data_IF_840466769179
#
_entry.id   IF_840466769179
#
_cell.length_a   1.000
_cell.length_b   1.000
_cell.length_c   1.000
_cell.angle_alpha   90.00
_cell.angle_beta   90.00
_cell.angle_gamma   90.00
#
_symmetry.space_group_name_H-M   'P 1'
#
loop_
_entity.id
_entity.type
_entity.pdbx_description
1 polymer ?
#
# COMPACT_ATOMS: atom_id res chain seq x y z
N UNK A 1 21.72 65.15 40.64
CA UNK A 1 20.32 64.43 41.88
C UNK A 1 20.23 63.09 41.81
N UNK A 2 20.18 62.61 41.76
CA UNK A 2 20.90 61.10 41.77
C UNK A 2 20.31 59.88 41.31
N UNK A 3 21.52 59.13 40.44
CA UNK A 3 21.37 57.66 40.09
C UNK A 3 20.59 56.77 41.32
N UNK A 4 19.50 56.52 40.95
CA UNK A 4 18.87 55.78 41.86
C UNK A 4 19.18 54.51 40.92
N UNK A 5 20.51 54.12 42.58
CA UNK A 5 20.52 52.78 41.91
C UNK A 5 19.60 51.52 42.60
N UNK A 6 18.48 51.25 41.73
CA UNK A 6 17.42 50.35 41.54
C UNK A 6 17.70 49.17 42.15
N UNK A 7 18.75 48.54 42.61
CA UNK A 7 19.19 47.54 43.08
C UNK A 7 18.62 47.24 44.48
N UNK A 8 18.63 47.99 44.96
CA UNK A 8 18.13 47.73 46.85
C UNK A 8 16.39 48.03 46.80
N UNK A 9 15.63 48.14 45.89
CA UNK A 9 14.27 48.02 46.47
C UNK A 9 13.80 46.55 46.50
N UNK A 10 13.25 46.14 47.91
CA UNK A 10 12.83 45.15 48.09
C UNK A 10 11.25 44.85 47.03
N UNK A 11 11.66 43.50 46.78
CA UNK A 11 10.21 42.77 46.13
C UNK A 11 8.68 43.29 46.45
N UNK A 12 8.79 43.23 47.50
CA UNK A 12 7.94 43.91 48.88
C UNK A 12 7.14 45.19 48.10
N UNK A 13 8.10 46.25 47.97
CA UNK A 13 8.17 47.61 48.24
C UNK A 13 7.27 47.71 46.45
N UNK A 14 7.44 47.07 45.67
CA UNK A 14 7.26 47.38 44.13
C UNK A 14 6.04 47.54 43.82
N UNK A 15 5.83 48.17 42.84
CA UNK A 15 3.76 48.86 42.18
C UNK A 15 3.91 47.65 41.54
N UNK A 16 2.64 47.06 41.77
CA UNK A 16 2.07 46.22 40.56
C UNK A 16 2.57 45.98 39.11
N UNK A 17 2.73 47.24 38.90
CA UNK A 17 3.33 48.19 37.29
C UNK A 17 5.14 47.77 36.79
N UNK A 18 5.27 47.78 38.16
CA UNK A 18 7.01 47.42 37.73
C UNK A 18 6.86 45.87 38.14
N UNK A 19 6.74 44.89 38.64
CA UNK A 19 7.06 43.40 39.07
C UNK A 19 7.40 42.58 38.03
N UNK A 20 6.64 43.33 37.06
CA UNK A 20 7.00 42.19 35.66
C UNK A 20 8.05 42.38 34.96
N UNK A 21 9.01 43.98 34.97
CA UNK A 21 10.28 44.52 34.76
C UNK A 21 10.92 43.64 35.53
N UNK A 22 10.88 43.85 37.02
CA UNK A 22 12.25 43.64 37.76
C UNK A 22 12.22 41.73 37.27
N UNK A 23 11.51 40.92 37.51
CA UNK A 23 11.02 39.79 37.16
C UNK A 23 11.86 39.80 35.97
N UNK A 24 11.66 40.34 34.87
CA UNK A 24 12.35 40.50 33.55
C UNK A 24 13.73 40.14 33.27
N UNK A 25 14.38 41.64 34.20
CA UNK A 25 15.74 41.93 34.83
C UNK A 25 16.46 40.71 35.49
N UNK A 26 15.73 40.37 36.36
CA UNK A 26 16.41 39.07 37.02
C UNK A 26 16.60 38.07 36.01
N UNK A 27 15.88 37.76 35.50
CA UNK A 27 16.07 36.19 34.59
C UNK A 27 16.68 36.78 33.55
N UNK A 28 16.72 37.50 32.57
CA UNK A 28 18.16 38.51 32.08
C UNK A 28 18.98 38.37 32.47
N UNK A 29 19.58 38.95 33.74
CA UNK A 29 20.65 38.93 34.14
C UNK A 29 21.41 37.47 34.90
N UNK A 30 20.31 36.87 35.31
CA UNK A 30 20.34 34.82 35.15
C UNK A 30 21.06 34.37 33.86
N UNK A 31 20.39 34.52 32.94
CA UNK A 31 20.56 33.82 32.24
C UNK A 31 21.72 34.06 31.40
N UNK A 32 21.97 35.41 31.40
CA UNK A 32 23.51 35.99 30.77
C UNK A 32 24.94 35.60 31.29
N UNK A 33 24.80 34.81 32.61
CA UNK A 33 25.65 34.63 33.73
C UNK A 33 26.03 32.99 33.50
N UNK A 34 24.42 32.41 33.30
CA UNK A 34 25.01 30.87 33.16
C UNK A 34 24.71 30.04 31.60
N UNK A 35 25.89 29.72 31.35
CA UNK A 35 25.68 29.08 30.09
C UNK A 35 24.82 27.78 29.66
N UNK A 36 24.65 28.15 28.73
CA UNK A 36 23.09 27.62 28.31
C UNK A 36 23.39 25.70 28.60
N UNK A 37 24.42 25.53 28.60
CA UNK A 37 25.07 23.54 29.11
C UNK A 37 24.90 23.74 30.33
N UNK A 38 24.56 24.85 31.33
CA UNK A 38 24.49 24.14 32.54
C UNK A 38 22.92 24.77 33.03
N UNK A 39 22.07 24.51 32.36
CA UNK A 39 20.48 25.08 32.70
C UNK A 39 20.63 23.93 32.68
N UNK A 40 19.77 22.84 33.92
CA UNK A 40 19.05 21.89 34.12
C UNK A 40 17.64 21.25 32.96
N UNK A 41 17.68 20.71 32.25
CA UNK A 41 16.39 20.39 31.38
C UNK A 41 14.91 21.07 32.32
N UNK A 42 14.04 21.15 32.42
CA UNK A 42 12.77 21.78 32.78
C UNK A 42 12.24 20.48 33.72
N UNK A 43 12.33 19.76 34.48
CA UNK A 43 11.16 18.73 35.12
C UNK A 43 10.12 18.53 34.65
N UNK A 44 9.79 17.80 33.81
CA UNK A 44 8.44 17.54 32.97
C UNK A 44 7.73 16.51 33.96
N UNK A 45 6.28 16.86 33.12
CA UNK A 45 5.61 15.88 34.29
C UNK A 45 6.11 14.41 34.04
N UNK A 46 5.74 13.53 35.46
CA UNK A 46 6.28 12.09 35.85
C UNK A 46 5.74 11.35 34.83
N UNK A 47 6.56 10.19 34.04
CA UNK A 47 6.07 8.70 32.98
C UNK A 47 5.15 7.97 33.95
N UNK A 48 3.72 7.84 33.28
CA UNK A 48 2.93 6.92 34.09
C UNK A 48 3.62 5.88 34.23
N UNK A 49 4.45 5.06 32.62
CA UNK A 49 4.95 3.59 32.47
C UNK A 49 6.80 3.58 32.46
N UNK A 50 6.86 2.77 33.93
CA UNK A 50 8.28 2.70 34.55
C UNK A 50 8.90 2.23 33.04
N UNK A 51 10.46 1.71 33.72
CA UNK A 51 11.23 1.29 32.45
C UNK A 51 11.01 0.03 32.18
N UNK A 52 10.43 -0.82 33.30
CA UNK A 52 9.99 -2.21 32.98
C UNK A 52 8.43 -1.98 32.24
N UNK A 53 7.64 -1.72 32.75
CA UNK A 53 6.73 -1.49 31.43
C UNK A 53 6.73 -1.35 30.41
N UNK A 54 7.84 -0.38 29.78
CA UNK A 54 8.18 -0.07 28.46
C UNK A 54 9.30 -1.37 27.96
N UNK A 55 9.93 -2.12 28.69
CA UNK A 55 10.65 -3.11 27.73
C UNK A 55 9.76 -4.63 27.78
N UNK A 56 9.06 -4.09 28.84
CA UNK A 56 7.72 -5.41 28.63
C UNK A 56 6.48 -5.44 27.66
N UNK A 57 6.29 -4.07 27.36
CA UNK A 57 5.27 -3.82 26.05
C UNK A 57 6.04 -3.99 24.68
N UNK A 58 7.12 -3.46 24.86
CA UNK A 58 8.03 -3.47 24.01
C UNK A 58 8.84 -4.82 23.61
N UNK A 59 9.24 -5.71 24.10
CA UNK A 59 8.82 -7.25 24.00
C UNK A 59 7.71 -7.74 23.65
N UNK A 60 7.01 -7.84 24.51
CA UNK A 60 5.68 -8.16 24.08
C UNK A 60 5.00 -8.37 22.84
N UNK A 61 5.29 -6.49 22.44
CA UNK A 61 5.10 -6.61 20.71
C UNK A 61 5.78 -7.19 19.68
N UNK A 62 7.52 -6.75 20.39
CA UNK A 62 8.49 -7.79 19.40
C UNK A 62 8.27 -9.19 19.30
N UNK A 63 7.83 -9.61 20.83
CA UNK A 63 7.38 -11.36 20.63
C UNK A 63 6.32 -11.68 19.95
N UNK A 64 5.60 -11.06 19.55
CA UNK A 64 4.16 -11.96 19.12
C UNK A 64 3.37 -11.43 20.45
N UNK A 65 3.34 -11.58 21.69
CA UNK A 65 2.48 -11.39 22.27
C UNK A 65 1.59 -10.84 22.63
N UNK A 66 1.87 -9.63 21.83
CA UNK A 66 0.78 -8.29 21.29
C UNK A 66 0.70 -7.90 19.79
N UNK A 67 -0.08 -7.98 19.56
CA UNK A 67 -0.02 -7.94 17.92
C UNK A 67 -0.37 -6.63 17.22
N UNK A 68 -0.76 -5.96 18.25
CA UNK A 68 -0.82 -4.24 18.10
C UNK A 68 -1.34 -3.62 19.41
N UNK A 69 -1.08 -2.21 19.00
CA UNK A 69 -0.41 -1.33 19.95
C UNK A 69 -2.19 -0.99 21.03
N UNK A 70 -3.36 -1.52 20.41
CA UNK A 70 -4.49 -1.37 21.38
C UNK A 70 -4.69 -3.03 21.96
N UNK A 71 -3.90 -4.02 21.55
CA UNK A 71 -4.14 -5.23 22.56
C UNK A 71 -3.17 -4.89 23.29
N UNK A 72 -1.99 -4.65 23.26
CA UNK A 72 -0.83 -4.56 24.22
C UNK A 72 -1.52 -3.49 25.83
N UNK A 73 -1.87 -2.49 25.02
CA UNK A 73 -2.43 -1.02 26.15
C UNK A 73 -3.78 -2.27 26.44
N UNK A 74 -4.31 -2.63 25.93
CA UNK A 74 -5.78 -3.14 26.61
C UNK A 74 -5.14 -4.45 27.74
N UNK A 75 -4.08 -5.39 27.26
CA UNK A 75 -3.70 -6.33 27.97
C UNK A 75 -2.81 -5.76 29.79
N UNK A 76 -2.42 -4.67 29.19
CA UNK A 76 -1.32 -3.66 30.29
C UNK A 76 -2.69 -3.21 31.40
N UNK A 77 -3.64 -2.38 31.15
CA UNK A 77 -4.90 -2.11 31.49
C UNK A 77 -5.74 -3.26 32.31
N UNK A 78 -5.27 -4.73 32.01
CA UNK A 78 -6.20 -5.61 33.05
C UNK A 78 -5.63 -5.68 34.40
N UNK A 79 -3.91 -5.39 34.01
CA UNK A 79 -3.68 -4.89 35.45
C UNK A 79 -4.10 -4.40 36.59
N UNK A 80 -3.36 -4.49 38.02
CA UNK A 80 -3.84 -3.56 39.00
C UNK A 80 -3.07 -2.07 38.80
N UNK A 81 -2.55 -1.98 37.26
CA UNK A 81 -2.00 -1.09 37.67
C UNK A 81 -2.78 0.69 36.73
N UNK A 82 -1.81 1.78 36.78
CA UNK A 82 -2.50 2.95 35.87
C UNK A 82 -2.95 2.49 34.37
N UNK A 83 -4.46 2.70 33.98
CA UNK A 83 -4.46 3.54 32.38
C UNK A 83 -3.68 3.79 31.52
N UNK A 84 -3.44 2.72 30.14
CA UNK A 84 -2.32 3.52 29.31
C UNK A 84 -3.36 3.95 28.26
N UNK A 85 -3.22 4.70 27.27
CA UNK A 85 -3.62 4.67 25.84
C UNK A 85 -2.97 4.14 24.78
N UNK A 86 -3.87 3.55 23.98
CA UNK A 86 -3.21 2.71 22.48
C UNK A 86 -1.93 3.95 22.15
N UNK A 87 -2.18 5.07 21.92
CA UNK A 87 -1.34 6.05 21.69
C UNK A 87 0.07 6.26 22.45
N UNK A 88 -0.57 5.95 23.69
CA UNK A 88 1.11 6.19 24.42
C UNK A 88 1.72 4.86 24.11
N UNK A 89 0.98 3.61 24.01
CA UNK A 89 2.09 2.24 23.57
C UNK A 89 2.23 2.64 22.14
N UNK A 90 1.72 3.25 20.94
CA UNK A 90 2.23 3.43 19.88
C UNK A 90 3.58 4.29 19.71
N UNK A 91 3.41 5.67 20.28
CA UNK A 91 4.64 6.44 20.76
C UNK A 91 5.83 5.85 21.11
N UNK A 92 5.53 4.87 22.44
CA UNK A 92 6.42 4.41 22.96
C UNK A 92 7.41 2.66 21.97
N UNK A 93 6.70 2.57 20.85
CA UNK A 93 7.40 1.22 20.17
C UNK A 93 8.19 1.94 19.31
N UNK A 94 7.59 3.16 18.54
CA UNK A 94 8.21 3.82 17.09
C UNK A 94 9.87 4.71 18.67
N UNK A 95 9.72 4.88 19.85
CA UNK A 95 11.00 5.45 20.21
C UNK A 95 11.95 4.01 20.78
N UNK A 96 11.16 3.17 20.73
CA UNK A 96 11.74 1.92 21.20
C UNK A 96 12.62 1.22 19.33
N UNK A 97 12.15 1.88 17.92
CA UNK A 97 12.80 1.91 16.84
C UNK A 97 11.92 0.80 15.81
N UNK A 98 10.47 0.88 16.24
CA UNK A 98 9.81 0.16 15.50
C UNK A 98 9.37 0.99 14.49
N UNK A 99 9.05 0.21 13.34
CA UNK A 99 8.09 0.77 12.08
C UNK A 99 6.68 0.43 12.49
N UNK A 100 5.64 1.43 12.16
CA UNK A 100 4.88 0.97 11.91
C UNK A 100 4.44 0.70 10.77
N UNK A 101 3.63 -0.20 10.11
CA UNK A 101 3.23 -0.68 8.77
C UNK A 101 1.51 -1.20 8.55
N UNK A 102 1.29 -0.29 7.62
CA UNK A 102 -0.65 -1.10 7.59
C UNK A 102 -0.16 -2.58 6.68
N UNK A 103 -0.91 -3.44 7.55
CA UNK A 103 -1.48 -4.88 7.25
C UNK A 103 -2.18 -5.10 6.52
N UNK A 104 -2.95 -5.36 5.12
CA UNK A 104 -4.25 -5.87 4.56
C UNK A 104 -3.88 -7.05 4.34
N UNK A 105 -5.37 -7.94 3.89
CA UNK A 105 -5.33 -9.19 3.90
C UNK A 105 -4.79 -9.81 2.27
N UNK A 106 -4.37 -8.85 1.90
CA UNK A 106 -4.25 -8.93 0.39
C UNK A 106 -2.47 -8.57 0.10
N UNK A 107 -2.02 -8.48 1.10
CA UNK A 107 -0.55 -7.81 0.80
C UNK A 107 0.15 -8.38 1.53
N UNK A 108 1.21 -9.27 1.61
CA UNK A 108 1.94 -10.03 2.79
C UNK A 108 3.24 -8.93 3.34
N UNK A 109 3.58 -8.92 4.71
CA UNK A 109 4.26 -8.07 5.13
C UNK A 109 6.08 -8.10 4.35
N UNK A 110 5.95 -9.29 3.72
CA UNK A 110 6.87 -9.30 2.22
C UNK A 110 6.59 -8.62 1.06
N UNK A 111 6.39 -7.48 1.22
CA UNK A 111 6.24 -6.35 0.20
C UNK A 111 5.50 -6.83 -1.07
N UNK A 112 4.75 -6.76 -1.70
CA UNK A 112 4.31 -6.45 -3.38
C UNK A 112 5.57 -7.60 -4.12
N UNK A 113 5.75 -8.28 -4.18
CA UNK A 113 7.15 -9.31 -5.17
C UNK A 113 6.44 -9.32 -6.11
N UNK A 114 6.73 -7.86 -7.27
CA UNK A 114 6.50 -8.21 -8.76
C UNK A 114 7.37 -9.54 -9.04
N UNK A 115 7.22 -10.59 -9.62
CA UNK A 115 7.39 -11.61 -10.05
C UNK A 115 9.15 -10.92 -10.63
N UNK A 116 9.97 -11.55 -10.02
CA UNK A 116 11.38 -11.27 -10.68
C UNK A 116 11.85 -11.57 -12.23
N UNK A 117 11.81 -10.58 -12.42
CA UNK A 117 11.59 -10.74 -14.22
C UNK A 117 13.03 -11.48 -14.52
N UNK A 118 13.15 -12.42 -15.36
CA UNK A 118 14.04 -13.66 -15.41
C UNK A 118 14.61 -12.65 -16.43
N UNK A 119 15.83 -12.48 -17.11
CA UNK A 119 16.96 -11.58 -17.35
C UNK A 119 16.53 -12.09 -19.09
N UNK A 120 16.01 -13.14 -19.37
CA UNK A 120 15.06 -13.55 -20.68
C UNK A 120 13.84 -12.81 -21.26
N UNK A 121 13.03 -13.04 -19.59
CA UNK A 121 11.97 -12.00 -20.08
C UNK A 121 11.56 -10.42 -20.21
N UNK A 122 13.32 -9.41 -19.85
CA UNK A 122 13.71 -8.31 -19.47
C UNK A 122 13.89 -8.00 -21.11
N UNK A 123 15.05 -9.21 -21.75
CA UNK A 123 14.90 -8.68 -22.92
C UNK A 123 14.30 -8.79 -23.73
N UNK A 124 12.95 -9.69 -23.64
CA UNK A 124 11.75 -10.58 -24.60
C UNK A 124 11.01 -8.69 -24.89
N UNK A 125 11.23 -8.15 -23.66
CA UNK A 125 9.92 -6.83 -23.25
C UNK A 125 10.69 -5.92 -23.89
N UNK A 126 12.07 -5.92 -23.90
CA UNK A 126 12.84 -5.12 -24.43
C UNK A 126 12.45 -4.70 -25.67
N UNK A 127 13.00 -5.94 -26.35
CA UNK A 127 12.78 -6.14 -27.88
C UNK A 127 11.65 -5.76 -28.55
N UNK A 128 9.90 -6.03 -27.74
CA UNK A 128 9.43 -5.83 -28.26
C UNK A 128 8.95 -4.17 -28.21
N UNK A 129 9.08 -3.78 -27.07
CA UNK A 129 9.05 -2.42 -26.52
C UNK A 129 9.61 -1.19 -27.51
N UNK A 130 11.19 -1.83 -28.07
CA UNK A 130 11.84 -1.08 -29.28
C UNK A 130 11.59 -1.42 -30.93
N UNK A 131 10.70 -2.77 -31.35
CA UNK A 131 9.39 -2.69 -32.21
C UNK A 131 8.52 -1.86 -32.09
N UNK A 132 7.91 -1.88 -31.35
CA UNK A 132 6.73 -0.77 -31.41
C UNK A 132 7.19 0.52 -30.82
N UNK A 133 7.93 0.43 -30.89
CA UNK A 133 8.57 2.06 -30.38
C UNK A 133 8.44 3.19 -31.92
N UNK A 134 7.94 3.17 -32.55
CA UNK A 134 7.62 3.49 -34.06
C UNK A 134 5.97 3.56 -34.36
N UNK A 135 5.17 2.93 -33.39
CA UNK A 135 3.84 2.97 -33.59
C UNK A 135 3.29 4.14 -33.24
N UNK A 136 2.46 4.58 -34.36
CA UNK A 136 1.65 5.78 -33.88
C UNK A 136 0.25 5.61 -33.45
N UNK A 137 -0.39 6.85 -32.95
CA UNK A 137 -2.13 6.54 -32.07
C UNK A 137 -2.74 5.59 -33.09
N UNK A 138 -2.52 5.60 -34.45
CA UNK A 138 -3.52 4.91 -35.17
C UNK A 138 -2.97 3.36 -35.25
N UNK A 139 -1.77 3.31 -35.14
CA UNK A 139 -1.81 1.59 -34.76
C UNK A 139 -2.05 1.18 -33.60
N UNK A 140 -1.91 1.94 -32.32
CA UNK A 140 -2.79 1.40 -31.26
C UNK A 140 -4.22 1.15 -31.20
N UNK A 141 -5.47 2.51 -31.67
CA UNK A 141 -6.48 2.51 -31.85
C UNK A 141 -6.76 1.42 -32.98
N UNK A 142 -5.81 0.31 -33.11
CA UNK A 142 -6.30 -0.91 -34.52
C UNK A 142 -6.06 -2.31 -32.80
N UNK A 143 -5.59 -2.02 -31.85
CA UNK A 143 -5.81 -3.50 -30.68
C UNK A 143 -6.70 -3.09 -29.42
N UNK A 144 -7.32 -4.52 -29.92
CA UNK A 144 -8.58 -5.09 -28.86
C UNK A 144 -7.22 -5.71 -27.68
N UNK A 145 -7.64 -4.96 -27.05
CA UNK A 145 -6.81 -5.72 -25.70
C UNK A 145 -8.18 -6.64 -24.87
N UNK A 146 -7.54 -7.94 -24.47
CA UNK A 146 -8.32 -9.22 -23.93
C UNK A 146 -7.85 -9.00 -22.35
N UNK A 147 -8.30 -9.41 -21.27
CA UNK A 147 -7.82 -10.06 -20.09
C UNK A 147 -9.13 -10.74 -19.32
N UNK A 148 -8.87 -11.24 -18.39
CA UNK A 148 -9.65 -11.76 -17.21
C UNK A 148 -8.98 -11.29 -15.96
N UNK A 149 -10.29 -10.81 -15.09
CA UNK A 149 -10.17 -10.15 -13.99
C UNK A 149 -10.96 -11.30 -12.91
N UNK A 150 -10.43 -10.94 -11.90
CA UNK A 150 -10.97 -12.14 -10.61
C UNK A 150 -11.66 -11.43 -9.62
N UNK A 151 -12.93 -11.28 -9.99
CA UNK A 151 -13.55 -10.60 -8.53
C UNK A 151 -13.78 -11.34 -7.43
N UNK A 152 -13.07 -10.69 -6.08
CA UNK A 152 -13.18 -12.00 -5.39
C UNK A 152 -14.67 -10.67 -3.85
N UNK A 153 -15.64 -11.63 -3.81
CA UNK A 153 -16.15 -11.13 -2.42
C UNK A 153 -15.58 -11.12 -1.05
N UNK A 154 -14.72 -10.34 -0.97
CA UNK A 154 -13.60 -10.43 0.35
C UNK A 154 -14.92 -9.53 1.38
N UNK A 155 -15.09 -10.17 2.10
CA UNK A 155 -15.40 -9.70 3.61
C UNK A 155 -15.19 -8.57 3.49
N UNK A 156 -15.39 -7.53 4.84
CA UNK A 156 -14.58 -6.18 5.52
C UNK A 156 -13.06 -6.40 5.09
N UNK A 157 -12.76 -5.42 4.56
CA UNK A 157 -10.97 -5.54 4.63
C UNK A 157 -10.68 -5.03 6.10
N UNK A 158 -9.94 -6.09 6.35
CA UNK A 158 -9.01 -6.26 7.43
C UNK A 158 -8.11 -5.35 7.59
N UNK A 159 -7.65 -4.01 7.83
CA UNK A 159 -6.72 -3.53 8.08
C UNK A 159 -6.11 -3.38 9.70
N UNK A 160 -4.75 -3.68 9.42
CA UNK A 160 -4.19 -3.61 10.85
C UNK A 160 -2.85 -2.89 10.64
N UNK A 161 -2.47 -1.75 12.00
CA UNK A 161 -1.69 -1.69 12.22
C UNK A 161 -0.34 -2.29 12.90
N UNK A 162 1.06 -3.08 12.47
CA UNK A 162 1.79 -3.44 12.54
C UNK A 162 3.46 -3.21 13.26
N UNK A 163 3.91 -3.30 13.88
CA UNK A 163 5.39 -3.07 14.33
C UNK A 163 6.62 -3.81 14.28
N UNK A 164 7.17 -3.19 13.24
CA UNK A 164 8.76 -4.29 12.99
C UNK A 164 9.51 -3.44 13.24
N UNK A 165 10.69 -4.34 13.76
CA UNK A 165 12.05 -3.17 14.51
C UNK A 165 12.89 -4.18 12.76
N UNK A 166 13.85 -2.99 12.50
CA UNK A 166 14.94 -3.01 11.49
C UNK A 166 15.69 -4.46 11.64
N UNK A 167 15.78 -5.30 10.68
CA UNK A 167 16.52 -6.50 11.20
C UNK A 167 15.95 -7.94 11.51
N UNK A 168 14.26 -7.39 12.07
CA UNK A 168 14.05 -8.70 12.58
C UNK A 168 13.00 -9.31 11.17
N UNK A 169 13.48 -11.04 11.51
CA UNK A 169 12.37 -11.41 10.50
C UNK A 169 11.39 -11.27 10.03
N UNK A 170 10.73 -11.99 9.36
CA UNK A 170 9.34 -11.79 8.77
C UNK A 170 8.38 -12.64 9.61
N UNK A 171 7.51 -12.11 10.58
CA UNK A 171 6.48 -13.03 11.66
C UNK A 171 5.24 -12.85 11.08
N UNK A 172 5.03 -14.52 11.08
CA UNK A 172 3.47 -14.56 10.57
C UNK A 172 2.42 -14.13 11.85
N UNK A 173 2.09 -12.74 11.42
CA UNK A 173 0.95 -12.24 12.28
C UNK A 173 -0.42 -12.87 11.96
N UNK A 174 -0.77 -13.43 13.15
CA UNK A 174 -1.69 -13.85 13.06
C UNK A 174 -3.04 -12.95 12.72
N UNK A 175 -2.98 -11.52 12.72
CA UNK A 175 -4.14 -10.30 12.76
C UNK A 175 -4.68 -10.50 11.79
N UNK A 176 -4.28 -11.32 10.54
CA UNK A 176 -5.31 -11.22 9.19
C UNK A 176 -5.14 -12.57 8.60
N UNK A 177 -6.59 -13.73 8.83
CA UNK A 177 -6.55 -14.49 8.66
C UNK A 177 -5.78 -14.17 7.02
N UNK A 178 -5.38 -15.18 6.43
CA UNK A 178 -5.54 -15.14 4.82
C UNK A 178 -7.46 -15.63 4.67
N UNK A 179 -7.77 -14.52 4.26
CA UNK A 179 -9.11 -14.52 3.92
C UNK A 179 -9.00 -15.45 2.20
N UNK A 180 -8.87 -16.63 2.40
CA UNK A 180 -9.40 -17.44 1.38
C UNK A 180 -11.24 -17.14 1.34
N UNK A 181 -11.13 -16.68 0.08
CA UNK A 181 -12.16 -16.10 -0.44
C UNK A 181 -13.77 -17.03 0.09
N UNK A 182 -14.19 -16.82 0.96
CA UNK A 182 -15.05 -17.77 1.97
C UNK A 182 -16.62 -17.56 1.12
N UNK A 183 -16.79 -16.22 0.25
CA UNK A 183 -17.81 -15.98 -0.32
C UNK A 183 -18.05 -16.25 -1.96
N UNK A 184 -16.79 -16.89 -2.37
CA UNK A 184 -16.77 -17.14 -3.81
C UNK A 184 -15.59 -16.00 -4.38
N UNK A 185 -15.53 -16.56 -5.70
CA UNK A 185 -14.83 -15.69 -6.71
C UNK A 185 -15.48 -15.94 -8.06
N UNK A 186 -16.01 -14.76 -8.84
CA UNK A 186 -16.20 -15.17 -10.37
C UNK A 186 -15.07 -14.05 -10.99
N UNK A 187 -14.99 -15.05 -12.13
CA UNK A 187 -14.16 -14.45 -12.95
C UNK A 187 -14.90 -14.05 -14.18
N UNK A 188 -14.29 -12.76 -15.12
CA UNK A 188 -14.84 -12.09 -15.86
C UNK A 188 -14.01 -11.92 -16.83
N UNK A 189 -14.37 -12.26 -18.58
CA UNK A 189 -13.38 -12.14 -19.22
C UNK A 189 -14.04 -10.55 -19.94
N UNK A 190 -13.13 -9.42 -20.65
CA UNK A 190 -13.89 -8.61 -21.11
C UNK A 190 -12.66 -8.76 -22.46
N UNK A 191 -13.49 -7.57 -23.34
CA UNK A 191 -12.22 -7.22 -24.40
C UNK A 191 -12.26 -5.83 -24.58
N UNK A 192 -11.58 -4.41 -24.60
CA UNK A 192 -11.50 -3.32 -24.76
C UNK A 192 -10.63 -2.70 -25.64
N UNK A 193 -11.48 -1.91 -26.80
CA UNK A 193 -9.94 -1.18 -28.00
C UNK A 193 -10.56 0.54 -27.78
N UNK A 194 -9.94 1.26 -28.96
CA UNK A 194 -10.62 2.41 -28.56
C UNK A 194 -11.90 3.10 -28.90
N UNK A 195 -12.03 2.35 -29.60
CA UNK A 195 -13.59 2.46 -30.42
C UNK A 195 -14.78 2.21 -29.03
N UNK A 196 -14.61 1.18 -28.32
CA UNK A 196 -15.61 0.71 -27.08
C UNK A 196 -15.14 -0.70 -26.45
N UNK A 197 -15.91 -1.28 -25.47
CA UNK A 197 -15.76 -2.49 -24.89
C UNK A 197 -16.85 -3.80 -25.61
N UNK A 198 -16.37 -5.24 -25.51
CA UNK A 198 -17.21 -6.27 -25.87
C UNK A 198 -17.84 -5.82 -24.39
N UNK A 199 -18.67 -6.81 -24.86
CA UNK A 199 -19.86 -7.27 -23.48
C UNK A 199 -18.70 -8.30 -22.95
N UNK A 200 -19.24 -8.03 -21.34
CA UNK A 200 -18.21 -9.10 -20.09
C UNK A 200 -19.20 -10.65 -20.20
N UNK A 201 -18.14 -11.49 -20.24
CA UNK A 201 -18.55 -13.05 -20.15
C UNK A 201 -17.78 -13.55 -18.49
N UNK A 202 -19.04 -13.70 -18.14
CA UNK A 202 -18.96 -14.16 -16.45
C UNK A 202 -18.68 -15.46 -16.82
N UNK A 203 -17.78 -16.36 -16.11
CA UNK A 203 -17.51 -18.02 -15.71
C UNK A 203 -18.82 -17.83 -14.38
N UNK A 204 -19.39 -19.26 -14.94
CA UNK A 204 -20.45 -20.17 -14.40
C UNK A 204 -19.93 -20.75 -12.99
N UNK A 205 -18.39 -20.97 -13.10
CA UNK A 205 -17.64 -21.65 -12.16
C UNK A 205 -16.38 -21.03 -11.57
N UNK A 206 -16.27 -21.50 -10.68
CA UNK A 206 -15.15 -20.68 -9.76
C UNK A 206 -13.52 -21.20 -10.26
N UNK A 207 -13.54 -20.75 -11.52
CA UNK A 207 -12.49 -21.36 -12.16
C UNK A 207 -12.75 -20.83 -13.78
N UNK A 208 -11.70 -20.34 -14.64
CA UNK A 208 -11.48 -20.64 -15.76
C UNK A 208 -10.77 -21.79 -16.31
N UNK A 209 -12.22 -22.29 -16.70
CA UNK A 209 -11.72 -23.84 -17.56
C UNK A 209 -11.85 -23.07 -19.62
N UNK A 210 -10.92 -23.53 -20.69
CA UNK A 210 -10.90 -23.65 -21.69
C UNK A 210 -12.31 -23.64 -22.03
N UNK A 211 -13.24 -24.27 -21.55
CA UNK A 211 -14.94 -23.94 -22.23
C UNK A 211 -15.41 -22.66 -21.69
N UNK A 212 -15.18 -21.76 -20.80
CA UNK A 212 -15.36 -20.34 -20.65
C UNK A 212 -14.58 -19.38 -21.90
N UNK A 213 -13.22 -19.40 -21.53
CA UNK A 213 -12.22 -18.69 -23.18
C UNK A 213 -13.40 -18.98 -24.03
N UNK A 214 -13.61 -20.40 -24.57
CA UNK A 214 -14.25 -20.43 -25.80
C UNK A 214 -15.54 -19.89 -25.75
N UNK A 215 -16.49 -20.12 -24.71
CA UNK A 215 -17.51 -19.30 -25.37
C UNK A 215 -17.47 -17.77 -24.95
N UNK A 216 -16.34 -17.01 -24.31
CA UNK A 216 -15.99 -15.70 -24.57
C UNK A 216 -15.46 -15.38 -26.07
N UNK A 217 -14.75 -16.19 -26.40
CA UNK A 217 -14.33 -15.94 -28.00
C UNK A 217 -15.39 -16.23 -28.64
N UNK A 218 -16.20 -17.12 -28.63
CA UNK A 218 -17.27 -16.93 -29.68
C UNK A 218 -18.33 -16.07 -29.11
N UNK A 219 -18.91 -16.15 -28.30
CA UNK A 219 -20.38 -15.51 -28.02
C UNK A 219 -20.12 -13.58 -27.97
N UNK A 220 -18.83 -13.79 -27.56
CA UNK A 220 -18.54 -12.06 -27.22
C UNK A 220 -17.51 -11.72 -28.42
N UNK A 221 -16.29 -11.95 -28.18
CA UNK A 221 -15.09 -11.11 -28.72
C UNK A 221 -15.28 -11.34 -30.70
N UNK A 222 -15.73 -12.37 -30.97
CA UNK A 222 -15.92 -12.65 -32.21
C UNK A 222 -16.74 -11.79 -32.78
N UNK A 223 -18.39 -11.81 -32.28
CA UNK A 223 -19.44 -10.59 -32.78
C UNK A 223 -18.90 -9.37 -32.85
N UNK A 224 -17.97 -8.80 -31.84
CA UNK A 224 -17.36 -8.00 -31.74
C UNK A 224 -16.38 -7.06 -32.48
N UNK A 225 -15.69 -8.22 -32.99
CA UNK A 225 -14.70 -8.23 -34.18
C UNK A 225 -15.32 -7.92 -35.55
N UNK A 226 -16.63 -8.61 -35.80
CA UNK A 226 -16.92 -8.86 -37.04
C UNK A 226 -17.87 -7.65 -37.51
N UNK A 227 -18.35 -6.69 -36.21
CA UNK A 227 -19.00 -5.57 -35.85
C UNK A 227 -18.12 -4.72 -36.71
N UNK A 228 -16.29 -4.42 -35.59
CA UNK A 228 -15.97 -3.13 -36.36
C UNK A 228 -14.97 -3.89 -37.78
N UNK A 229 -15.39 -5.01 -38.57
CA UNK A 229 -15.06 -5.18 -39.77
C UNK A 229 -15.51 -4.67 -40.34
N UNK A 230 -17.30 -4.94 -40.07
CA UNK A 230 -18.03 -4.00 -41.02
C UNK A 230 -17.93 -2.41 -40.96
N UNK A 231 -17.48 -1.73 -39.99
CA UNK A 231 -17.10 -0.63 -39.93
C UNK A 231 -15.46 -0.39 -40.73
N UNK A 232 -15.12 -1.10 -41.56
CA UNK A 232 -13.83 -1.11 -41.93
C UNK A 232 -12.86 -0.79 -41.01
N UNK A 233 -12.91 -1.07 -39.83
CA UNK A 233 -12.24 -1.33 -38.54
C UNK A 233 -11.41 -2.07 -38.54
N UNK A 234 -10.28 -2.60 -38.63
CA UNK A 234 -9.97 -3.62 -38.65
C UNK A 234 -8.82 -4.15 -37.55
N UNK A 235 -9.18 -4.91 -36.33
CA UNK A 235 -8.64 -4.85 -35.18
C UNK A 235 -7.27 -5.79 -35.25
N UNK A 236 -6.54 -5.82 -34.40
CA UNK A 236 -5.77 -7.13 -33.78
C UNK A 236 -5.97 -7.36 -32.35
N UNK A 237 -5.69 -8.52 -32.23
CA UNK A 237 -6.22 -9.06 -31.02
C UNK A 237 -4.71 -9.22 -30.25
N UNK A 238 -5.10 -8.68 -28.66
CA UNK A 238 -3.81 -8.92 -27.78
C UNK A 238 -4.68 -9.82 -26.45
N UNK A 239 -3.96 -10.93 -26.50
CA UNK A 239 -4.35 -11.85 -25.37
C UNK A 239 -2.97 -11.52 -24.44
N UNK A 240 -3.29 -11.72 -23.10
CA UNK A 240 -2.32 -12.07 -22.07
C UNK A 240 -1.21 -13.80 -22.37
N UNK A 241 -0.38 -13.77 -21.78
CA UNK A 241 0.33 -14.89 -22.26
C UNK A 241 -0.07 -16.47 -21.28
N UNK A 242 -1.65 -16.41 -20.95
CA UNK A 242 -2.22 -17.16 -20.40
C UNK A 242 -1.87 -18.50 -21.43
N UNK A 243 -1.61 -19.64 -21.24
CA UNK A 243 -1.27 -20.35 -22.14
C UNK A 243 -2.49 -21.32 -23.05
N UNK A 244 -3.83 -21.08 -22.12
CA UNK A 244 -4.90 -21.34 -22.82
C UNK A 244 -5.70 -20.82 -23.73
N UNK A 245 -4.82 -19.10 -23.61
CA UNK A 245 -5.49 -18.52 -24.82
C UNK A 245 -4.52 -18.38 -26.58
N UNK A 246 -2.99 -19.11 -25.77
CA UNK A 246 -2.08 -19.51 -26.65
C UNK A 246 -1.71 -20.74 -27.35
N UNK A 247 -3.23 -21.99 -26.98
CA UNK A 247 -3.12 -22.82 -27.49
C UNK A 247 -3.39 -23.00 -29.10
N UNK A 248 -2.45 -24.04 -29.69
CA UNK A 248 -2.43 -23.73 -31.33
C UNK A 248 -4.16 -23.62 -32.07
N UNK A 249 -4.55 -24.33 -31.20
CA UNK A 249 -6.30 -24.45 -32.06
C UNK A 249 -6.42 -23.17 -32.02
N UNK A 250 -6.40 -21.65 -31.76
CA UNK A 250 -6.29 -20.10 -31.35
C UNK A 250 -6.01 -19.60 -32.19
N UNK A 251 -4.74 -20.24 -32.74
CA UNK A 251 -4.11 -18.96 -33.60
C UNK A 251 -4.34 -19.90 -34.63
N UNK A 252 -4.71 -20.72 -34.88
CA UNK A 252 -5.03 -21.71 -36.55
C UNK A 252 -6.21 -20.85 -36.79
N UNK A 253 -6.96 -21.01 -35.40
CA UNK A 253 -8.70 -20.42 -36.11
C UNK A 253 -9.06 -18.41 -36.09
N UNK A 254 -7.77 -18.03 -35.38
CA UNK A 254 -8.05 -16.56 -35.60
C UNK A 254 -7.10 -16.29 -37.47
N UNK A 255 -6.46 -17.06 -37.68
CA UNK A 255 -5.44 -16.59 -39.14
C UNK A 255 -6.54 -16.99 -40.12
N UNK A 256 -7.78 -18.66 -40.01
CA UNK A 256 -8.52 -18.57 -40.80
C UNK A 256 -9.66 -17.72 -40.61
N UNK A 257 -10.14 -17.31 -39.50
CA UNK A 257 -10.74 -16.08 -39.71
C UNK A 257 -10.91 -14.54 -39.86
N UNK A 258 -8.80 -14.61 -40.81
CA UNK A 258 -8.76 -13.36 -40.94
C UNK A 258 -8.21 -12.34 -39.75
N UNK A 259 -8.24 -12.92 -38.99
CA UNK A 259 -7.71 -12.42 -37.60
C UNK A 259 -6.23 -12.21 -37.19
N UNK A 260 -5.86 -10.97 -36.70
CA UNK A 260 -4.06 -11.27 -36.58
C UNK A 260 -4.12 -10.74 -34.71
N UNK A 261 -3.04 -12.21 -34.22
CA UNK A 261 -2.62 -11.61 -33.04
C UNK A 261 -1.10 -11.07 -32.87
N UNK A 262 -1.35 -10.31 -31.83
CA UNK A 262 -0.17 -9.24 -31.55
C UNK A 262 0.68 -10.15 -30.82
N UNK A 263 1.77 -10.65 -30.85
CA UNK A 263 2.84 -11.27 -30.28
C UNK A 263 3.14 -10.22 -28.79
N UNK A 264 2.61 -10.97 -27.29
CA UNK A 264 3.04 -10.33 -26.20
C UNK A 264 3.69 -10.71 -25.76
N UNK A 265 4.68 -10.02 -25.12
CA UNK A 265 5.90 -10.01 -24.01
C UNK A 265 5.08 -10.69 -22.20
N UNK A 266 5.89 -12.04 -21.80
CA UNK A 266 5.25 -12.46 -20.52
C UNK A 266 5.63 -11.56 -19.70
N UNK A 267 4.70 -11.42 -18.86
CA UNK A 267 4.96 -10.96 -17.52
C UNK A 267 4.57 -9.21 -17.80
N UNK A 268 3.72 -8.59 -18.80
CA UNK A 268 3.97 -7.34 -18.76
C UNK A 268 2.79 -6.45 -18.35
N UNK A 269 2.17 -7.02 -17.58
CA UNK A 269 0.93 -6.05 -17.03
C UNK A 269 0.86 -4.80 -17.30
N UNK A 270 2.02 -4.15 -17.05
CA UNK A 270 2.35 -2.18 -16.83
C UNK A 270 2.15 -1.76 -18.42
N UNK A 271 2.08 -3.19 -20.23
CA UNK A 271 1.60 -2.72 -20.66
C UNK A 271 0.66 -2.67 -21.40
N UNK A 272 -0.67 -3.45 -20.74
CA UNK A 272 -1.79 -4.03 -20.49
C UNK A 272 -2.56 -2.97 -20.41
N UNK A 273 -3.31 -1.90 -21.37
CA UNK A 273 -4.37 -1.01 -20.50
C UNK A 273 -5.50 -1.14 -19.99
N UNK A 274 -5.80 -2.62 -20.22
CA UNK A 274 -7.23 -3.02 -19.29
C UNK A 274 -7.27 -2.82 -17.61
N UNK A 275 -5.43 -3.47 -17.85
CA UNK A 275 -5.41 -3.57 -16.08
C UNK A 275 -4.93 -2.26 -15.47
N UNK A 276 -5.59 -1.49 -16.14
CA UNK A 276 -6.11 -0.35 -15.23
C UNK A 276 -6.88 0.41 -14.63
N UNK A 277 -7.94 -0.47 -15.40
CA UNK A 277 -9.52 -0.34 -15.85
C UNK A 277 -10.25 -0.16 -14.26
#
# INVERSE_FOLDING_TARGET
>A
MPELNMEDIPYSELSHEERPYRCAQIVALTKAEIPKEKIDPRSGRPQILSKRDKDELACGVRTGKYNNAMKAAAAFNHGPQRDVSAETVHLLLLKSGANCVTQTSDVPLAGRRKPFLLPAARERRYQWAKEHLHWRKEDWMRIIYTDESKFQRSGPRHVAKVYVWPGDPPRENEFIPRMHSVGGSIFVFGGMCWWGATKLARSQVPTVDKFVMHDFVEDFLLPKLREFREADINLTIQHDNDAKLHAPNWEEFYEREGYRVLPWPAYSPDMNPIEDS
#
